data_IF_117263014227
#
_entry.id   IF_117263014227
#
_cell.length_a   1.000
_cell.length_b   1.000
_cell.length_c   1.000
_cell.angle_alpha   90.00
_cell.angle_beta   90.00
_cell.angle_gamma   90.00
#
_symmetry.space_group_name_H-M   'P 1'
#
loop_
_entity.id
_entity.type
_entity.pdbx_description
1 polymer ?
#
# COMPACT_ATOMS: atom_id res chain seq x y z
N UNK A 1 -16.26 50.11 28.80
CA UNK A 1 -15.59 48.33 28.62
C UNK A 1 -14.20 48.58 28.07
N UNK A 2 -13.43 49.13 29.16
CA UNK A 2 -12.08 49.21 28.39
C UNK A 2 -11.34 47.85 27.36
N UNK A 3 -10.85 48.57 26.43
CA UNK A 3 -9.67 47.28 25.70
C UNK A 3 -8.64 47.19 26.74
N UNK A 4 -8.23 45.39 26.93
CA UNK A 4 -7.47 45.10 27.13
C UNK A 4 -6.08 46.14 26.52
N UNK A 5 -5.11 46.46 27.41
CA UNK A 5 -3.97 47.20 27.51
C UNK A 5 -2.94 46.37 26.48
N UNK A 6 -2.20 46.91 25.43
CA UNK A 6 -1.59 46.61 24.46
C UNK A 6 -0.76 45.37 25.00
N UNK A 7 -0.11 45.36 26.61
CA UNK A 7 1.11 44.99 26.70
C UNK A 7 0.45 43.39 27.38
N UNK A 8 -0.86 43.66 28.04
CA UNK A 8 -1.89 42.28 28.32
C UNK A 8 -1.69 41.30 27.12
N UNK A 9 -2.04 42.40 26.29
CA UNK A 9 -1.95 41.63 24.84
C UNK A 9 -1.23 41.04 23.74
N UNK A 10 0.00 41.77 24.31
CA UNK A 10 1.53 40.96 23.75
C UNK A 10 1.89 39.41 24.80
N UNK A 11 1.69 39.99 26.07
CA UNK A 11 1.44 38.86 27.27
C UNK A 11 1.04 37.86 26.46
N UNK A 12 -0.06 37.70 26.33
CA UNK A 12 -1.36 36.63 25.53
C UNK A 12 -0.59 35.85 24.54
N UNK A 13 -0.28 37.31 23.81
CA UNK A 13 0.83 36.29 22.12
C UNK A 13 1.33 35.74 22.43
N UNK A 14 2.30 36.25 23.08
CA UNK A 14 3.57 35.34 23.63
C UNK A 14 3.42 33.84 24.01
N UNK A 15 2.56 33.82 25.32
CA UNK A 15 1.78 32.95 25.55
C UNK A 15 1.26 31.62 24.45
N UNK A 16 0.42 32.09 23.60
CA UNK A 16 -0.25 31.76 22.60
C UNK A 16 0.56 31.17 21.78
N UNK A 17 1.81 31.85 21.32
CA UNK A 17 2.87 31.42 20.61
C UNK A 17 3.96 30.17 21.00
N UNK A 18 4.13 30.29 22.33
CA UNK A 18 5.03 29.50 22.99
C UNK A 18 4.32 28.24 23.02
N UNK A 19 2.82 28.24 23.83
CA UNK A 19 2.14 26.97 23.44
C UNK A 19 1.61 26.49 22.16
N UNK A 20 1.46 27.00 20.69
CA UNK A 20 1.81 26.31 19.91
C UNK A 20 2.95 26.05 19.32
N UNK A 21 3.81 26.26 19.73
CA UNK A 21 5.36 26.00 19.59
C UNK A 21 5.71 24.33 20.21
N UNK A 22 5.45 24.25 21.24
CA UNK A 22 5.22 23.05 21.90
C UNK A 22 4.49 22.04 21.59
N UNK A 23 2.84 22.62 21.41
CA UNK A 23 2.24 21.53 21.02
C UNK A 23 2.58 21.40 19.55
N UNK A 24 3.64 21.77 19.04
CA UNK A 24 4.14 21.41 17.57
C UNK A 24 5.38 20.96 17.31
N UNK A 25 6.25 20.86 18.37
CA UNK A 25 6.99 20.32 18.71
C UNK A 25 6.96 18.73 19.16
N UNK A 26 5.74 18.45 20.44
CA UNK A 26 5.11 16.78 20.84
C UNK A 26 4.54 16.71 19.58
N UNK A 27 4.21 17.40 18.73
CA UNK A 27 3.02 16.54 17.71
C UNK A 27 4.57 15.59 16.60
N UNK A 28 5.82 16.47 16.74
CA UNK A 28 6.31 15.99 15.64
C UNK A 28 7.32 14.70 16.02
N UNK A 29 7.37 15.07 17.43
CA UNK A 29 8.22 14.20 18.35
C UNK A 29 7.20 12.09 18.09
N UNK A 30 5.76 12.46 18.39
CA UNK A 30 4.86 11.87 17.84
C UNK A 30 5.10 11.29 17.05
N UNK A 31 5.08 12.03 15.57
CA UNK A 31 4.85 11.63 14.50
C UNK A 31 6.32 10.67 14.07
N UNK A 32 7.40 11.00 14.71
CA UNK A 32 8.75 10.46 14.74
C UNK A 32 8.70 9.54 15.06
N UNK A 33 8.02 9.00 16.60
CA UNK A 33 7.77 7.76 16.73
C UNK A 33 6.77 6.76 16.21
N UNK A 34 5.67 7.19 15.53
CA UNK A 34 4.96 6.13 14.87
C UNK A 34 6.00 5.83 13.39
N UNK A 35 6.58 6.53 13.02
CA UNK A 35 7.40 6.52 12.00
C UNK A 35 8.18 5.46 12.14
N UNK A 36 9.30 5.29 13.44
CA UNK A 36 10.04 4.24 13.45
C UNK A 36 9.16 2.88 13.42
N UNK A 37 7.97 3.00 14.51
CA UNK A 37 7.02 2.11 14.81
C UNK A 37 6.75 1.13 13.43
N UNK A 38 6.34 2.35 12.25
CA UNK A 38 5.54 1.84 10.89
C UNK A 38 7.27 0.94 10.31
N UNK A 39 8.36 1.96 10.45
CA UNK A 39 9.45 1.33 9.40
C UNK A 39 9.77 -0.09 10.09
N UNK A 40 9.94 -0.38 11.68
CA UNK A 40 10.11 -1.31 12.18
C UNK A 40 9.00 -2.53 11.63
N UNK A 41 8.06 -2.72 11.55
CA UNK A 41 6.56 -3.27 10.92
C UNK A 41 6.79 -3.79 9.70
N UNK A 42 7.33 -2.91 8.83
CA UNK A 42 7.57 -3.01 7.38
C UNK A 42 8.49 -3.70 7.46
N UNK A 43 9.70 -3.73 8.07
CA UNK A 43 11.15 -4.03 8.50
C UNK A 43 11.09 -5.97 8.45
N UNK A 44 9.78 -6.34 9.61
CA UNK A 44 9.39 -7.64 9.92
C UNK A 44 8.84 -8.03 8.39
N UNK A 45 7.88 -7.68 8.17
CA UNK A 45 7.03 -8.09 6.90
C UNK A 45 8.22 -8.14 5.30
N UNK A 46 9.07 -7.22 5.29
CA UNK A 46 10.21 -7.47 4.57
C UNK A 46 10.91 -8.39 4.36
N UNK A 47 11.58 -8.57 5.72
CA UNK A 47 12.34 -9.79 7.16
C UNK A 47 11.43 -11.45 6.13
N UNK A 48 10.65 -11.25 6.31
CA UNK A 48 9.52 -12.58 6.28
C UNK A 48 9.33 -12.89 4.89
N UNK A 49 9.04 -12.00 4.01
CA UNK A 49 8.52 -12.20 2.56
C UNK A 49 9.92 -12.30 1.35
N UNK A 50 10.61 -11.79 2.17
CA UNK A 50 12.08 -11.90 1.44
C UNK A 50 12.08 -11.11 -0.22
N UNK A 51 13.38 -11.10 -1.22
CA UNK A 51 12.98 -11.46 -2.63
C UNK A 51 12.76 -12.47 -3.12
N UNK A 52 11.78 -12.50 -4.17
CA UNK A 52 12.02 -13.83 -5.22
C UNK A 52 13.14 -13.86 -6.32
N UNK A 53 13.28 -14.52 -7.16
CA UNK A 53 14.59 -15.06 -7.58
C UNK A 53 13.65 -15.83 -9.21
N UNK A 54 13.41 -14.95 -10.22
CA UNK A 54 12.82 -15.16 -11.42
C UNK A 54 13.49 -15.58 -12.73
N UNK A 55 13.66 -15.98 -13.18
CA UNK A 55 13.95 -16.20 -14.40
C UNK A 55 13.95 -15.63 -15.43
N UNK A 56 14.78 -15.14 -16.05
CA UNK A 56 14.18 -13.77 -16.83
C UNK A 56 14.81 -13.76 -18.08
N UNK A 57 15.58 -14.65 -18.41
CA UNK A 57 15.74 -15.44 -19.87
C UNK A 57 16.99 -16.49 -19.77
N UNK A 58 17.21 -17.10 -21.05
CA UNK A 58 18.06 -17.55 -21.10
C UNK A 58 18.94 -17.26 -22.95
N UNK A 59 19.92 -17.33 -22.72
CA UNK A 59 20.97 -17.70 -23.96
C UNK A 59 20.43 -18.42 -25.29
N UNK A 60 20.78 -17.57 -26.59
CA UNK A 60 20.49 -18.74 -27.74
C UNK A 60 20.85 -20.29 -28.09
N UNK A 61 22.15 -19.95 -27.20
CA UNK A 61 22.91 -21.36 -27.21
C UNK A 61 22.43 -22.07 -26.05
N UNK A 62 21.54 -22.02 -24.92
CA UNK A 62 20.77 -22.73 -23.88
C UNK A 62 21.94 -22.66 -23.01
N UNK A 63 23.17 -22.42 -22.98
CA UNK A 63 24.23 -22.50 -21.96
C UNK A 63 24.10 -21.22 -20.72
N UNK A 64 23.33 -20.24 -20.99
CA UNK A 64 23.74 -18.83 -20.13
C UNK A 64 22.12 -18.86 -19.15
N UNK A 65 21.55 -18.73 -18.31
CA UNK A 65 20.22 -18.50 -17.56
C UNK A 65 20.54 -17.04 -17.01
N UNK A 66 19.68 -16.46 -16.90
CA UNK A 66 19.34 -14.47 -16.49
C UNK A 66 18.17 -15.07 -15.38
N UNK A 67 18.62 -14.53 -14.09
CA UNK A 67 17.63 -14.52 -12.90
C UNK A 67 17.35 -13.08 -12.90
N UNK A 68 16.36 -12.31 -12.60
CA UNK A 68 16.33 -11.07 -11.61
C UNK A 68 15.34 -11.52 -10.18
N UNK A 69 16.22 -10.78 -9.14
CA UNK A 69 15.76 -10.58 -8.15
C UNK A 69 14.42 -9.51 -8.11
N UNK A 70 13.44 -9.84 -7.37
CA UNK A 70 12.25 -8.96 -7.17
C UNK A 70 11.81 -9.18 -6.59
N UNK A 71 11.11 -8.09 -5.41
CA UNK A 71 9.91 -7.90 -4.68
C UNK A 71 8.53 -8.73 -5.01
N UNK A 72 7.88 -9.55 -4.32
CA UNK A 72 6.93 -10.26 -4.45
C UNK A 72 6.06 -9.25 -3.35
N UNK A 73 5.25 -8.24 -4.47
CA UNK A 73 4.72 -6.78 -3.65
C UNK A 73 3.22 -7.41 -3.09
N UNK A 74 2.68 -8.54 -4.31
CA UNK A 74 1.11 -8.93 -3.39
C UNK A 74 1.79 -9.73 -1.90
N UNK A 75 2.66 -10.66 -1.88
CA UNK A 75 2.64 -11.06 -0.71
C UNK A 75 3.28 -10.13 0.28
N UNK A 76 4.06 -9.27 0.28
CA UNK A 76 4.60 -7.82 1.34
C UNK A 76 3.59 -7.48 1.77
N UNK A 77 2.56 -6.63 0.82
CA UNK A 77 1.17 -6.57 0.82
C UNK A 77 0.36 -6.97 2.19
N UNK A 78 0.21 -8.52 1.68
CA UNK A 78 -0.62 -9.62 2.93
C UNK A 78 -0.08 -9.37 3.72
N UNK A 79 2.00 -9.97 4.11
CA UNK A 79 2.29 -9.39 5.69
C UNK A 79 2.16 -8.38 6.00
N UNK A 80 1.86 -7.39 5.53
CA UNK A 80 1.87 -5.61 5.88
C UNK A 80 0.51 -5.46 6.72
N UNK A 81 -0.41 -6.47 5.54
CA UNK A 81 -2.17 -6.24 6.11
C UNK A 81 -1.90 -6.95 7.76
N UNK A 82 -1.31 -7.95 8.18
CA UNK A 82 -1.35 -9.03 9.33
C UNK A 82 -0.51 -8.14 10.12
N UNK A 83 0.56 -7.45 9.59
CA UNK A 83 1.77 -6.56 10.87
C UNK A 83 1.05 -5.22 11.72
N UNK A 84 0.39 -4.62 10.50
CA UNK A 84 0.14 -3.21 10.31
C UNK A 84 -0.11 -2.63 11.87
N UNK A 85 -0.25 -1.87 12.82
CA UNK A 85 -0.84 -1.60 13.38
C UNK A 85 -2.68 -0.87 13.04
N UNK A 86 -3.19 -1.36 13.78
CA UNK A 86 -4.80 -0.91 13.89
C UNK A 86 -4.68 0.25 13.12
N UNK A 87 -6.09 1.00 12.18
CA UNK A 87 -6.51 2.02 11.70
C UNK A 87 -5.22 2.40 10.33
N UNK A 88 -4.32 1.24 10.43
CA UNK A 88 -3.31 1.88 9.61
C UNK A 88 -3.49 0.86 8.54
N UNK A 89 -3.26 1.23 6.90
CA UNK A 89 -3.45 0.64 5.62
C UNK A 89 -2.41 0.70 4.98
N UNK A 90 -1.71 -0.07 3.67
CA UNK A 90 -0.63 -0.10 2.73
C UNK A 90 -1.80 0.42 1.79
N UNK A 91 -1.64 1.91 1.04
CA UNK A 91 -2.83 2.62 0.05
C UNK A 91 -1.41 2.18 -1.34
N UNK A 92 -0.53 2.38 -1.33
CA UNK A 92 0.53 2.08 -2.63
C UNK A 92 2.02 1.33 -2.25
N UNK A 93 1.96 0.74 -3.11
CA UNK A 93 3.51 -0.34 -3.29
C UNK A 93 3.91 -0.28 -4.78
N UNK A 94 5.18 0.53 -5.09
CA UNK A 94 5.66 0.79 -6.16
C UNK A 94 6.42 -0.48 -6.54
N UNK A 95 6.97 -0.36 -7.83
CA UNK A 95 8.36 -1.69 -8.33
C UNK A 95 9.42 -1.45 -7.62
N UNK A 96 10.05 -0.36 -7.25
CA UNK A 96 11.24 -0.72 -6.57
C UNK A 96 11.24 -0.82 -5.15
N UNK A 97 9.88 -1.21 -4.54
CA UNK A 97 9.76 -1.15 -2.99
C UNK A 97 9.20 0.23 -2.38
N UNK A 98 8.81 1.18 -2.80
CA UNK A 98 8.83 2.31 -1.91
C UNK A 98 7.14 1.84 -2.30
N UNK A 99 6.81 2.65 -1.02
CA UNK A 99 5.63 2.39 -0.52
C UNK A 99 4.86 3.47 0.75
N UNK A 100 3.69 3.27 0.45
CA UNK A 100 3.21 4.37 1.17
C UNK A 100 1.90 3.84 2.00
N UNK A 101 1.76 4.25 3.30
CA UNK A 101 1.00 3.60 4.63
C UNK A 101 0.03 4.92 4.69
N UNK A 102 -0.79 4.73 5.02
CA UNK A 102 -1.63 5.45 5.65
C UNK A 102 -3.20 5.63 6.47
N UNK A 103 -3.11 5.96 7.73
CA UNK A 103 -3.71 6.19 8.80
C UNK A 103 -5.20 6.50 8.57
N UNK A 104 -6.35 5.46 8.94
CA UNK A 104 -7.63 5.82 7.79
C UNK A 104 -8.65 6.56 8.81
N UNK A 105 -8.01 7.25 9.48
CA UNK A 105 -9.07 8.32 10.68
C UNK A 105 -9.59 7.10 11.60
N UNK A 106 -9.53 6.26 11.21
CA UNK A 106 -9.49 5.14 12.46
C UNK A 106 -9.46 4.37 13.58
N UNK A 107 -9.57 4.21 14.81
CA UNK A 107 -9.08 2.97 15.59
C UNK A 107 -8.90 1.88 14.87
N UNK A 108 -9.60 1.46 13.99
CA UNK A 108 -9.74 -0.08 13.73
C UNK A 108 -9.59 -0.15 11.86
N UNK A 109 -9.19 -0.55 11.85
CA UNK A 109 -8.83 -0.96 9.93
C UNK A 109 -10.10 -1.89 9.75
N UNK A 110 -10.60 -1.02 8.84
CA UNK A 110 -11.52 -1.52 8.00
C UNK A 110 -11.57 -2.81 7.19
N UNK A 111 -12.10 -4.02 7.93
CA UNK A 111 -11.68 -5.23 7.40
C UNK A 111 -11.90 -5.85 6.25
N UNK A 112 -12.50 -4.58 5.27
CA UNK A 112 -12.98 -5.36 3.88
C UNK A 112 -11.57 -3.80 2.96
N UNK A 113 -10.90 -3.14 3.38
CA UNK A 113 -10.07 -2.15 3.16
C UNK A 113 -8.65 -2.95 2.68
N UNK A 114 -7.92 -3.80 3.75
CA UNK A 114 -6.71 -4.34 3.69
C UNK A 114 -6.91 -5.45 2.64
N UNK A 115 -8.09 -6.61 2.59
CA UNK A 115 -8.19 -7.52 1.62
C UNK A 115 -7.85 -6.65 0.39
N UNK A 116 -8.99 -5.30 0.02
CA UNK A 116 -8.39 -4.68 -1.46
C UNK A 116 -7.08 -4.61 -1.64
N UNK A 117 -6.23 -4.01 -0.67
CA UNK A 117 -4.87 -3.71 -1.26
C UNK A 117 -4.27 -4.66 -1.78
N UNK A 118 -4.54 -5.98 -0.84
CA UNK A 118 -3.60 -7.34 -1.58
C UNK A 118 -4.55 -7.59 -3.12
N UNK A 119 -5.68 -7.74 -3.57
CA UNK A 119 -5.79 -7.86 -5.04
C UNK A 119 -5.64 -7.13 -5.88
N UNK A 120 -5.29 -5.56 -5.53
CA UNK A 120 -5.06 -4.69 -6.63
C UNK A 120 -3.06 -4.52 -6.57
N UNK A 121 -2.29 -5.43 -5.90
CA UNK A 121 -0.84 -5.61 -5.48
C UNK A 121 -0.94 -6.80 -6.72
N UNK A 122 -2.05 -7.57 -6.50
CA UNK A 122 -1.65 -8.85 -7.50
C UNK A 122 -1.87 -9.14 -8.52
N UNK A 123 -2.83 -7.93 -9.26
CA UNK A 123 -3.67 -7.30 -10.43
C UNK A 123 -2.44 -6.60 -11.24
N UNK A 124 -1.64 -5.14 -10.22
CA UNK A 124 -0.62 -4.87 -10.30
C UNK A 124 0.61 -5.07 -10.95
N UNK A 125 1.14 -6.54 -9.69
CA UNK A 125 2.22 -7.45 -10.20
C UNK A 125 1.96 -8.13 -11.36
N UNK A 126 0.94 -8.78 -11.86
CA UNK A 126 0.53 -9.82 -12.81
C UNK A 126 0.72 -9.21 -14.21
N UNK A 127 0.70 -7.74 -13.99
CA UNK A 127 0.20 -6.90 -15.37
C UNK A 127 1.57 -6.80 -16.34
N UNK A 128 1.66 -6.51 -17.20
CA UNK A 128 2.46 -6.68 -18.18
C UNK A 128 2.71 -5.21 -18.99
N UNK A 129 3.62 -4.44 -18.74
CA UNK A 129 3.27 -3.30 -19.84
C UNK A 129 4.13 -3.30 -20.46
N UNK A 130 4.06 -2.77 -21.72
CA UNK A 130 5.25 -2.21 -22.88
C UNK A 130 6.20 -1.09 -22.15
N UNK A 131 7.53 -0.72 -22.97
CA UNK A 131 8.02 -0.20 -23.16
C UNK A 131 7.59 1.79 -23.03
N UNK A 132 6.48 1.89 -23.88
CA UNK A 132 5.32 3.09 -23.53
C UNK A 132 4.89 2.87 -22.63
N UNK A 133 4.43 2.44 -21.72
CA UNK A 133 3.80 2.03 -20.65
C UNK A 133 2.61 1.42 -20.77
N UNK A 134 1.98 1.45 -21.85
CA UNK A 134 0.72 0.72 -22.25
C UNK A 134 0.60 -0.95 -21.78
N UNK A 135 -0.53 -1.44 -21.47
CA UNK A 135 -0.93 -2.20 -21.07
C UNK A 135 -0.82 -3.33 -22.25
N UNK A 136 0.00 -4.40 -22.02
CA UNK A 136 0.40 -5.98 -23.48
C UNK A 136 -0.50 -6.48 -22.90
N UNK A 137 -0.59 -7.14 -21.28
CA UNK A 137 -1.57 -8.16 -20.71
C UNK A 137 -1.66 -8.08 -19.26
N UNK A 138 -2.64 -8.20 -18.88
CA UNK A 138 -3.74 -8.07 -17.37
C UNK A 138 -3.84 -9.67 -17.17
N UNK A 139 -4.05 -9.94 -15.67
CA UNK A 139 -4.08 -11.77 -15.23
C UNK A 139 -5.77 -11.67 -15.76
N UNK A 140 -5.67 -12.95 -15.43
CA UNK A 140 -7.05 -13.45 -15.32
C UNK A 140 -7.67 -13.63 -14.16
N UNK A 141 -8.95 -13.60 -14.15
CA UNK A 141 -9.78 -13.52 -12.65
C UNK A 141 -9.69 -14.95 -11.96
N UNK A 142 -9.36 -15.99 -12.16
CA UNK A 142 -9.34 -17.45 -11.98
C UNK A 142 -8.12 -17.13 -11.59
N UNK A 143 -6.62 -16.49 -11.73
CA UNK A 143 -5.22 -16.36 -11.33
C UNK A 143 -5.19 -15.71 -10.08
N UNK A 144 -6.24 -14.78 -10.35
CA UNK A 144 -6.16 -13.16 -9.14
C UNK A 144 -6.49 -13.69 -8.12
N UNK A 145 -7.38 -14.85 -8.11
CA UNK A 145 -8.39 -15.07 -7.01
C UNK A 145 -7.40 -16.69 -6.14
N UNK A 146 -6.71 -17.26 -7.50
CA UNK A 146 -5.67 -18.38 -7.20
C UNK A 146 -4.67 -17.81 -5.89
N UNK A 147 -3.93 -16.83 -6.32
CA UNK A 147 -2.50 -16.05 -5.93
C UNK A 147 -3.17 -15.05 -4.62
N UNK A 148 -4.67 -15.17 -4.53
CA UNK A 148 -5.27 -14.69 -3.12
C UNK A 148 -5.28 -15.62 -2.00
N UNK A 149 -5.66 -16.68 -2.57
CA UNK A 149 -5.21 -17.88 -1.48
C UNK A 149 -4.49 -17.86 -1.21
N UNK A 150 -3.25 -18.06 -2.14
CA UNK A 150 -1.88 -18.23 -1.77
C UNK A 150 -1.21 -17.46 -0.84
N UNK A 151 -1.39 -16.59 -0.75
CA UNK A 151 -1.67 -15.46 0.20
C UNK A 151 -2.38 -15.66 1.22
N UNK A 152 -2.83 -16.10 1.59
CA UNK A 152 -3.79 -16.67 3.21
C UNK A 152 -5.63 -15.93 2.88
N UNK A 153 -5.99 -15.43 2.13
CA UNK A 153 -7.41 -14.41 1.80
C UNK A 153 -7.87 -15.65 1.11
N UNK A 154 -9.62 -16.17 2.23
CA UNK A 154 -10.17 -16.59 1.42
C UNK A 154 -10.61 -16.92 0.09
N UNK A 155 -11.37 -18.02 -0.27
CA UNK A 155 -11.39 -18.18 -1.58
C UNK A 155 -12.98 -17.12 -2.02
N UNK A 156 -13.89 -17.14 -1.26
CA UNK A 156 -15.11 -17.22 -1.77
C UNK A 156 -15.04 -15.11 -0.99
N UNK A 157 -14.31 -14.92 -0.27
CA UNK A 157 -13.58 -13.22 0.32
C UNK A 157 -12.94 -12.73 -0.75
N UNK A 158 -12.50 -13.59 -1.63
CA UNK A 158 -11.19 -12.79 -2.87
C UNK A 158 -12.33 -12.69 -3.64
N UNK A 159 -13.06 -13.33 -3.89
CA UNK A 159 -14.01 -12.93 -4.92
C UNK A 159 -14.93 -12.07 -4.93
N UNK A 160 -15.81 -12.57 -4.10
CA UNK A 160 -16.73 -11.43 -3.27
C UNK A 160 -15.89 -9.70 -3.39
N UNK A 161 -14.29 -9.33 -2.70
CA UNK A 161 -13.68 -8.85 -3.10
C UNK A 161 -13.58 -7.66 -4.06
N UNK A 162 -13.06 -8.92 -5.25
CA UNK A 162 -12.51 -8.33 -6.86
C UNK A 162 -13.95 -8.10 -7.57
N UNK A 163 -14.85 -8.64 -7.04
CA UNK A 163 -16.68 -8.20 -7.88
C UNK A 163 -16.87 -6.90 -7.04
N UNK A 164 -16.14 -6.41 -5.71
CA UNK A 164 -16.66 -5.01 -5.34
C UNK A 164 -15.72 -3.97 -5.72
N UNK A 165 -14.16 -4.44 -6.14
CA UNK A 165 -13.66 -3.51 -6.97
C UNK A 165 -13.71 -3.45 -8.21
N UNK A 166 -14.38 -4.29 -8.68
CA UNK A 166 -15.40 -3.49 -10.20
C UNK A 166 -16.73 -2.95 -9.97
N UNK A 167 -17.32 -3.08 -8.70
CA UNK A 167 -18.20 -2.14 -8.45
C UNK A 167 -18.17 -0.69 -8.40
N UNK A 168 -16.98 -0.43 -7.67
CA UNK A 168 -16.21 0.44 -7.15
C UNK A 168 -15.45 0.88 -8.40
N UNK A 169 -15.49 0.83 -9.80
CA UNK A 169 -14.74 1.07 -11.11
C UNK A 169 -13.11 1.31 -10.71
N UNK A 170 -13.05 0.45 -10.26
CA UNK A 170 -11.46 0.40 -10.03
C UNK A 170 -10.79 -0.94 -11.22
N UNK A 171 -11.87 -1.66 -11.44
CA UNK A 171 -11.18 -2.64 -11.90
C UNK A 171 -12.61 -3.25 -13.03
N UNK A 172 -12.03 -3.41 -14.14
CA UNK A 172 -12.81 -3.89 -15.04
C UNK A 172 -13.06 -5.93 -15.55
N UNK A 173 -13.86 -6.38 -15.15
CA UNK A 173 -14.15 -7.85 -15.28
C UNK A 173 -14.58 -8.20 -16.86
N UNK A 174 -14.39 -7.96 -17.53
CA UNK A 174 -14.10 -8.71 -18.96
C UNK A 174 -13.33 -9.79 -19.53
N UNK A 175 -14.36 -10.55 -20.22
CA UNK A 175 -13.50 -11.86 -21.13
C UNK A 175 -13.12 -12.71 -20.27
N UNK A 176 -13.41 -12.86 -18.86
CA UNK A 176 -12.51 -13.60 -17.89
C UNK A 176 -11.33 -13.43 -17.43
N UNK A 177 -11.13 -11.74 -17.83
CA UNK A 177 -9.55 -10.69 -17.65
C UNK A 177 -9.81 -9.81 -16.78
N UNK A 178 -9.02 -9.52 -15.63
CA UNK A 178 -9.27 -8.03 -14.74
C UNK A 178 -8.64 -6.95 -15.44
N UNK A 179 -9.10 -5.85 -15.85
CA UNK A 179 -8.85 -4.68 -16.42
C UNK A 179 -8.51 -3.90 -15.25
N UNK A 180 -7.35 -2.51 -15.15
CA UNK A 180 -7.32 -1.79 -13.83
C UNK A 180 -8.11 -0.84 -14.60
N UNK A 181 -9.09 0.08 -13.75
CA UNK A 181 -10.10 1.36 -14.70
C UNK A 181 -9.05 2.81 -14.31
N UNK A 182 -9.47 3.93 -14.05
CA UNK A 182 -9.03 5.42 -13.84
C UNK A 182 -9.23 5.13 -12.07
N UNK A 183 -10.05 4.80 -11.62
CA UNK A 183 -9.68 4.14 -10.10
C UNK A 183 -8.33 3.59 -9.16
N UNK A 184 -7.99 2.74 -10.15
CA UNK A 184 -7.01 1.92 -10.14
C UNK A 184 -5.57 2.49 -9.65
N UNK A 185 -5.03 3.11 -8.82
CA UNK A 185 -4.09 3.56 -8.26
C UNK A 185 -2.82 2.58 -8.78
N UNK A 186 -2.49 3.45 -10.18
CA UNK A 186 -1.23 2.93 -10.82
C UNK A 186 -0.77 3.95 -10.16
N UNK A 187 0.48 3.88 -9.22
CA UNK A 187 1.81 4.49 -8.78
C UNK A 187 1.44 5.20 -7.51
#
# INVERSE_FOLDING_TARGET
>A
MGETPLHERMERYEELAGAAADATRERDETATEIGDRLAAAITEAVEQEGTNVVQSGQSKDGHRYRFTARLDRAALVAALTETLPDGFVVSHVNDDGTMSVEWTGSDRTPGKRERGAILKAIIAEEMVLDSDGLIESVPTRERVIARAVELGVDEDDAAARLNRLATLDVVDLAEGRVYPDENFSRY
#
